data_IF_695149030907
#
_entry.id   IF_695149030907
#
_cell.length_a   1.000
_cell.length_b   1.000
_cell.length_c   1.000
_cell.angle_alpha   90.00
_cell.angle_beta   90.00
_cell.angle_gamma   90.00
#
_symmetry.space_group_name_H-M   'P 1'
#
loop_
_entity.id
_entity.type
_entity.pdbx_description
1 polymer ?
#
# COMPACT_ATOMS: atom_id res chain seq x y z
N UNK A 1 15.35 -22.72 -53.50
CA UNK A 1 15.24 -23.24 -51.99
C UNK A 1 13.97 -22.76 -52.01
N UNK A 2 12.63 -23.41 -51.48
CA UNK A 2 11.68 -23.06 -50.73
C UNK A 2 11.88 -23.52 -49.40
N UNK A 3 11.18 -22.78 -48.82
CA UNK A 3 11.39 -23.14 -47.10
C UNK A 3 10.23 -23.41 -46.85
N UNK A 4 10.53 -24.86 -46.20
CA UNK A 4 8.75 -25.62 -45.26
C UNK A 4 8.63 -24.60 -44.52
N UNK A 5 7.41 -24.48 -44.65
CA UNK A 5 6.92 -23.57 -43.33
C UNK A 5 6.03 -25.04 -42.34
N UNK A 6 6.63 -25.33 -41.33
CA UNK A 6 6.13 -26.61 -40.43
C UNK A 6 4.47 -26.10 -40.11
N UNK A 7 3.87 -26.90 -39.76
CA UNK A 7 2.46 -26.89 -39.72
C UNK A 7 2.39 -27.40 -38.29
N UNK A 8 2.09 -26.62 -37.24
CA UNK A 8 1.96 -26.61 -35.73
C UNK A 8 0.32 -27.34 -36.00
N UNK A 9 0.61 -28.41 -34.85
CA UNK A 9 -0.50 -29.24 -34.68
C UNK A 9 -1.47 -28.06 -33.57
N UNK A 10 -3.08 -28.67 -34.12
CA UNK A 10 -3.81 -28.25 -32.79
C UNK A 10 -4.12 -28.16 -31.31
N UNK A 11 -2.75 -28.55 -31.44
CA UNK A 11 -2.55 -29.20 -29.78
C UNK A 11 -1.53 -28.45 -29.34
N UNK A 12 -0.31 -28.32 -30.05
CA UNK A 12 0.74 -27.13 -29.60
C UNK A 12 0.10 -26.01 -29.84
N UNK A 13 -0.84 -25.41 -30.72
CA UNK A 13 -1.19 -24.58 -30.95
C UNK A 13 -2.33 -24.32 -29.98
N UNK A 14 -2.65 -24.54 -28.82
CA UNK A 14 -3.36 -24.69 -27.82
C UNK A 14 -2.56 -24.43 -26.75
N UNK A 15 -1.80 -25.29 -26.59
CA UNK A 15 -0.82 -25.02 -25.72
C UNK A 15 0.44 -23.82 -25.94
N UNK A 16 0.35 -23.13 -26.69
CA UNK A 16 1.01 -22.26 -26.95
C UNK A 16 0.16 -21.18 -27.09
N UNK A 17 -1.37 -20.76 -27.19
CA UNK A 17 -1.91 -20.18 -26.20
C UNK A 17 -2.44 -19.70 -25.12
N UNK A 18 -2.17 -21.38 -24.55
CA UNK A 18 -2.18 -21.41 -22.98
C UNK A 18 -1.07 -20.96 -22.45
N UNK A 19 0.14 -21.18 -22.86
CA UNK A 19 1.56 -20.62 -22.42
C UNK A 19 1.39 -19.00 -22.61
N UNK A 20 1.31 -18.64 -24.08
CA UNK A 20 0.76 -17.07 -23.71
C UNK A 20 -0.38 -16.46 -23.15
N UNK A 21 -1.33 -17.40 -22.57
CA UNK A 21 -2.32 -16.47 -21.66
C UNK A 21 -1.91 -16.66 -20.51
N UNK A 22 -0.72 -17.08 -20.08
CA UNK A 22 -0.25 -17.62 -18.67
C UNK A 22 1.04 -16.80 -18.56
N UNK A 23 1.26 -16.30 -19.56
CA UNK A 23 2.49 -15.32 -19.57
C UNK A 23 2.10 -13.61 -19.96
N UNK A 24 0.66 -13.90 -20.39
CA UNK A 24 -0.07 -12.14 -20.34
C UNK A 24 -0.59 -12.53 -19.21
N UNK A 25 -0.49 -13.26 -17.80
CA UNK A 25 -1.40 -12.80 -16.70
C UNK A 25 -0.58 -13.14 -15.69
N UNK A 26 0.90 -13.79 -15.77
CA UNK A 26 1.43 -14.96 -14.69
C UNK A 26 2.28 -14.04 -13.83
N UNK A 27 1.52 -13.47 -12.89
CA UNK A 27 2.21 -12.93 -11.86
C UNK A 27 1.27 -14.01 -10.08
N UNK A 28 1.90 -15.18 -9.92
CA UNK A 28 1.47 -16.34 -9.31
C UNK A 28 0.74 -15.10 -8.19
N UNK A 29 -0.16 -15.54 -7.65
CA UNK A 29 -0.45 -14.87 -5.91
C UNK A 29 0.32 -15.01 -4.72
N UNK A 30 1.31 -15.83 -5.18
CA UNK A 30 2.62 -15.80 -4.11
C UNK A 30 3.55 -14.77 -4.51
N UNK A 31 3.42 -14.14 -5.60
CA UNK A 31 4.61 -13.38 -5.96
C UNK A 31 4.25 -11.28 -5.48
N UNK A 32 3.40 -11.59 -5.03
CA UNK A 32 2.74 -9.93 -4.80
C UNK A 32 3.19 -9.33 -3.74
N UNK A 33 4.25 -8.75 -3.88
CA UNK A 33 4.85 -8.21 -2.90
C UNK A 33 4.94 -7.07 -2.49
N UNK A 34 4.87 -6.08 -4.04
CA UNK A 34 4.64 -4.85 -3.42
C UNK A 34 3.61 -3.94 -3.04
N UNK A 35 3.59 -3.11 -2.92
CA UNK A 35 2.24 -1.88 -2.56
C UNK A 35 2.66 -0.80 -3.09
N UNK A 36 1.64 0.44 -3.20
CA UNK A 36 1.70 1.32 -4.60
C UNK A 36 0.61 2.41 -3.95
N UNK A 37 0.85 3.84 -4.46
CA UNK A 37 -0.30 4.46 -3.93
C UNK A 37 0.00 5.47 -5.21
N UNK A 38 -1.06 5.87 -5.87
CA UNK A 38 -1.52 6.21 -6.90
C UNK A 38 -2.43 7.56 -7.00
N UNK A 39 -2.68 8.54 -7.55
CA UNK A 39 -3.35 10.21 -7.73
C UNK A 39 -3.48 10.49 -8.60
N UNK A 40 -4.73 11.37 -8.90
CA UNK A 40 -5.06 11.96 -10.41
C UNK A 40 -4.17 13.05 -10.82
N UNK A 41 -4.59 13.30 -12.29
CA UNK A 41 -3.57 13.64 -13.40
C UNK A 41 -3.66 15.66 -12.18
N UNK A 42 -2.19 15.96 -12.35
CA UNK A 42 -1.58 17.25 -11.63
C UNK A 42 -2.49 17.27 -10.04
N UNK A 43 -2.64 16.52 -9.60
CA UNK A 43 -2.60 16.64 -7.87
C UNK A 43 -2.41 17.76 -7.19
N UNK A 44 -3.34 18.55 -6.19
CA UNK A 44 -2.96 19.43 -5.25
C UNK A 44 -1.62 19.23 -4.52
N UNK A 45 -1.10 20.15 -4.13
CA UNK A 45 0.29 20.08 -3.29
C UNK A 45 -0.40 19.41 -1.94
N UNK A 46 -1.53 19.51 -1.23
CA UNK A 46 -1.92 18.94 -0.22
C UNK A 46 -2.15 17.02 -0.54
N UNK A 47 -2.42 17.20 -1.73
CA UNK A 47 -2.38 15.39 -2.59
C UNK A 47 -1.46 14.74 -2.40
N UNK A 48 -0.48 15.60 -3.15
CA UNK A 48 1.02 14.97 -3.52
C UNK A 48 1.62 14.75 -2.00
N UNK A 49 1.57 15.61 -0.98
CA UNK A 49 2.34 15.69 0.18
C UNK A 49 1.31 14.25 0.65
N UNK A 50 0.54 14.15 0.91
CA UNK A 50 -0.71 13.01 1.33
C UNK A 50 0.03 11.45 0.77
N UNK A 51 0.44 11.42 -0.38
CA UNK A 51 0.81 10.04 -1.03
C UNK A 51 2.14 10.19 -1.18
N UNK A 52 2.85 11.04 -0.93
CA UNK A 52 4.57 10.56 -0.37
C UNK A 52 4.40 10.53 0.99
N UNK A 53 3.35 11.00 1.88
CA UNK A 53 3.56 10.37 3.21
C UNK A 53 3.14 8.87 3.79
N UNK A 54 1.99 8.72 2.75
CA UNK A 54 1.19 7.39 2.52
C UNK A 54 2.54 6.01 1.89
N UNK A 55 3.18 6.46 1.01
CA UNK A 55 4.59 5.63 0.66
C UNK A 55 5.54 5.16 1.67
N UNK A 56 5.78 6.62 2.19
CA UNK A 56 6.67 6.16 3.60
C UNK A 56 6.40 5.89 4.62
N UNK A 57 5.43 5.62 4.99
CA UNK A 57 4.32 4.95 5.93
C UNK A 57 4.50 3.25 6.07
N UNK A 58 4.33 3.01 4.72
CA UNK A 58 3.94 1.93 3.94
C UNK A 58 5.39 1.04 3.63
N UNK A 59 6.43 2.08 3.34
CA UNK A 59 7.79 1.73 3.24
C UNK A 59 7.90 0.34 4.56
N UNK A 60 8.61 -0.89 3.80
CA UNK A 60 10.17 -1.25 2.59
C UNK A 60 9.48 -1.07 1.37
N UNK A 61 7.96 -2.18 1.15
CA UNK A 61 7.10 -2.55 0.29
C UNK A 61 6.57 -1.44 -0.49
N UNK A 62 6.74 -0.26 -0.62
CA UNK A 62 5.78 0.93 -1.29
C UNK A 62 6.57 1.00 -2.43
N UNK A 63 5.99 0.89 -3.39
CA UNK A 63 7.25 1.44 -4.85
C UNK A 63 7.28 3.13 -4.54
N UNK A 64 8.34 3.65 -4.65
CA UNK A 64 8.93 5.00 -4.15
C UNK A 64 8.90 5.72 -6.23
N UNK A 65 9.51 5.11 -6.87
CA UNK A 65 9.81 5.76 -7.99
C UNK A 65 9.28 5.91 -8.94
N UNK A 66 7.91 5.63 -9.10
CA UNK A 66 6.65 6.50 -9.60
C UNK A 66 6.16 7.39 -9.26
N UNK A 67 7.20 8.58 -8.49
CA UNK A 67 6.39 9.79 -8.14
C UNK A 67 6.22 10.72 -9.13
N UNK A 68 5.58 10.84 -10.50
CA UNK A 68 5.16 11.07 -11.34
C UNK A 68 4.12 10.56 -13.01
N UNK A 69 3.74 9.16 -12.26
CA UNK A 69 3.07 8.21 -13.81
C UNK A 69 1.52 8.37 -13.30
N UNK A 70 1.00 9.54 -13.78
CA UNK A 70 -0.53 9.06 -13.86
C UNK A 70 -1.07 8.00 -14.88
N UNK A 71 -1.21 7.01 -13.87
CA UNK A 71 -2.05 6.17 -14.72
C UNK A 71 -3.23 6.04 -14.52
N UNK A 72 -3.73 5.75 -16.28
CA UNK A 72 -5.36 5.90 -16.47
C UNK A 72 -5.89 4.82 -15.50
N UNK A 73 -7.03 5.02 -15.20
CA UNK A 73 -7.79 4.11 -13.92
C UNK A 73 -7.94 2.79 -14.94
N UNK A 74 -8.53 2.68 -16.18
CA UNK A 74 -8.56 1.70 -17.03
C UNK A 74 -7.31 0.58 -17.03
N UNK A 75 -6.12 1.24 -17.16
CA UNK A 75 -4.69 0.21 -17.26
C UNK A 75 -4.56 -0.01 -16.10
N UNK A 76 -4.77 0.34 -14.41
CA UNK A 76 -4.16 0.06 -13.21
C UNK A 76 -4.84 -1.08 -13.48
N UNK A 77 -5.48 -2.18 -13.26
CA UNK A 77 -5.09 -3.52 -13.22
C UNK A 77 -3.91 -3.94 -14.13
N UNK A 78 -4.25 -4.33 -14.89
CA UNK A 78 -3.04 -4.33 -15.94
C UNK A 78 -1.22 -3.83 -15.20
N UNK A 79 -1.62 -2.43 -14.70
CA UNK A 79 -0.20 -2.38 -14.43
C UNK A 79 0.07 -3.12 -13.17
N UNK A 80 -0.82 -2.86 -11.99
CA UNK A 80 -0.69 -3.34 -10.73
C UNK A 80 -0.26 -5.14 -10.99
N UNK A 81 -1.05 -5.62 -11.95
CA UNK A 81 -0.83 -7.11 -12.11
C UNK A 81 1.02 -7.06 -12.09
N UNK A 82 1.30 -6.35 -13.43
CA UNK A 82 2.71 -6.52 -13.93
C UNK A 82 3.68 -6.08 -13.08
N UNK A 83 3.16 -4.93 -12.30
CA UNK A 83 4.05 -4.58 -10.53
C UNK A 83 4.38 -5.68 -9.82
N UNK A 84 3.81 -7.02 -9.53
CA UNK A 84 3.50 -7.74 -9.00
C UNK A 84 2.95 -6.85 -7.26
N UNK A 85 1.89 -5.86 -7.32
CA UNK A 85 1.39 -4.93 -6.32
C UNK A 85 0.19 -5.66 -5.77
N UNK A 86 0.65 -6.17 -4.34
CA UNK A 86 -0.47 -6.94 -3.26
C UNK A 86 -1.31 -5.83 -3.05
N UNK A 87 -0.95 -4.61 -3.15
CA UNK A 87 -2.54 -3.25 -2.51
C UNK A 87 -2.11 -2.21 -3.08
N UNK A 88 -2.97 -0.86 -3.00
CA UNK A 88 -2.68 0.07 -3.71
C UNK A 88 -3.93 1.13 -3.03
N UNK A 89 -3.49 2.34 -3.41
CA UNK A 89 -4.11 3.13 -2.69
C UNK A 89 -4.35 4.15 -3.96
N UNK A 90 -5.96 4.53 -4.20
CA UNK A 90 -5.88 5.27 -5.32
C UNK A 90 -6.64 6.47 -4.67
N UNK A 91 -5.91 7.76 -5.03
CA UNK A 91 -5.98 8.91 -3.60
C UNK A 91 -6.55 10.33 -4.34
N UNK A 92 -7.70 10.45 -4.63
CA UNK A 92 -8.33 11.56 -5.68
C UNK A 92 -8.89 12.75 -4.52
N UNK A 93 -9.18 13.72 -5.69
CA UNK A 93 -9.54 15.15 -4.71
C UNK A 93 -10.77 15.52 -5.84
N UNK A 94 -11.82 15.05 -5.22
CA UNK A 94 -13.16 15.71 -5.74
C UNK A 94 -13.43 17.16 -5.07
N UNK A 95 -13.49 18.50 -5.66
CA UNK A 95 -14.02 19.69 -5.21
C UNK A 95 -12.50 19.82 -4.15
N UNK A 96 -12.94 20.16 -2.54
CA UNK A 96 -12.31 20.14 -1.84
C UNK A 96 -11.87 18.68 -0.73
N UNK A 97 -12.60 17.83 -1.40
CA UNK A 97 -12.55 16.83 -0.04
C UNK A 97 -11.48 15.71 -0.96
N UNK A 98 -11.04 15.21 0.13
CA UNK A 98 -9.96 14.06 -0.50
C UNK A 98 -10.77 12.58 0.19
N UNK A 99 -10.66 11.86 -1.08
CA UNK A 99 -11.02 10.48 -0.80
C UNK A 99 -9.67 9.21 -0.95
N UNK A 100 -9.79 8.38 -0.07
CA UNK A 100 -8.85 7.08 -0.73
C UNK A 100 -9.79 5.85 -1.21
N UNK A 101 -9.52 5.13 -2.06
CA UNK A 101 -9.80 3.85 -2.53
C UNK A 101 -9.14 3.33 -2.06
N UNK A 102 -8.81 2.52 -1.06
CA UNK A 102 -7.93 0.91 -0.62
C UNK A 102 -8.41 0.04 -1.15
N UNK A 103 -7.28 -0.95 -2.00
CA UNK A 103 -7.34 -1.97 -2.76
C UNK A 103 -6.92 -3.12 -2.33
N UNK A 104 -7.31 -3.97 -1.46
CA UNK A 104 -6.79 -5.74 -1.51
C UNK A 104 -6.95 -6.14 -2.75
N UNK A 105 -5.95 -7.11 -3.46
CA UNK A 105 -6.26 -7.67 -4.71
C UNK A 105 -6.32 -8.81 -3.97
N UNK A 106 -5.85 -9.40 -2.62
CA UNK A 106 -5.48 -10.88 -2.81
C UNK A 106 -7.08 -11.32 -2.68
N UNK A 107 -7.72 -10.46 -1.55
CA UNK A 107 -9.27 -10.66 -1.55
C UNK A 107 -10.28 -9.94 -2.17
N UNK A 108 -9.87 -9.38 -3.15
CA UNK A 108 -10.87 -8.84 -4.13
C UNK A 108 -11.82 -7.93 -3.16
N UNK A 109 -10.96 -7.25 -2.55
CA UNK A 109 -11.48 -6.32 -1.63
C UNK A 109 -10.97 -4.66 -1.92
N UNK A 110 -12.20 -3.70 -1.34
CA UNK A 110 -12.32 -2.45 -2.05
C UNK A 110 -12.96 -1.50 -0.68
N UNK A 111 -12.36 -0.92 -0.14
CA UNK A 111 -12.88 0.23 0.67
C UNK A 111 -12.62 1.61 0.54
N UNK A 112 -13.58 2.28 0.57
CA UNK A 112 -13.45 4.08 0.24
C UNK A 112 -13.48 4.40 1.29
N UNK A 113 -12.17 5.88 1.63
CA UNK A 113 -12.44 6.56 2.62
C UNK A 113 -12.35 7.66 2.10
N UNK A 114 -13.49 8.98 3.06
CA UNK A 114 -13.14 10.29 2.68
C UNK A 114 -12.51 10.86 3.95
N UNK A 115 -11.34 11.82 3.72
CA UNK A 115 -10.52 12.57 4.61
C UNK A 115 -10.89 13.64 5.54
N UNK A 116 -11.61 13.15 6.73
CA UNK A 116 -12.13 14.34 7.59
C UNK A 116 -11.42 15.44 7.90
N UNK A 117 -9.86 14.60 8.78
CA UNK A 117 -8.85 15.31 9.37
C UNK A 117 -7.18 14.50 8.46
N UNK A 118 -6.90 15.92 8.23
CA UNK A 118 -5.37 15.84 7.49
C UNK A 118 -4.35 16.97 7.90
N UNK A 119 -3.87 16.41 9.26
CA UNK A 119 -2.38 17.18 9.79
C UNK A 119 -0.76 17.06 9.06
N UNK A 120 -0.78 18.07 8.14
CA UNK A 120 0.83 17.50 7.79
C UNK A 120 2.03 17.75 8.90
N UNK A 121 2.00 16.65 10.10
CA UNK A 121 3.00 16.62 10.86
C UNK A 121 4.17 15.97 10.60
N UNK A 122 4.57 15.96 9.23
CA UNK A 122 5.08 14.52 8.74
C UNK A 122 6.86 15.32 9.41
N UNK A 123 7.44 14.20 9.67
CA UNK A 123 9.30 14.28 10.44
C UNK A 123 9.71 13.48 9.34
N UNK A 124 10.67 13.91 8.52
CA UNK A 124 11.44 13.31 7.43
C UNK A 124 12.57 12.87 8.64
N UNK A 125 12.80 11.99 8.72
CA UNK A 125 13.81 10.84 9.39
C UNK A 125 15.29 10.16 8.35
N UNK A 126 15.97 10.03 8.52
CA UNK A 126 17.16 9.51 7.69
C UNK A 126 16.55 8.13 7.09
N UNK A 127 16.55 7.69 6.44
CA UNK A 127 16.00 6.76 5.24
C UNK A 127 16.47 5.00 6.26
N UNK A 128 17.25 5.26 6.98
CA UNK A 128 17.62 3.71 7.62
C UNK A 128 16.26 3.58 8.44
N UNK A 129 15.33 4.28 9.38
CA UNK A 129 14.28 4.04 10.05
C UNK A 129 12.95 3.64 9.08
N UNK A 130 13.43 3.52 7.79
CA UNK A 130 12.22 3.22 6.74
C UNK A 130 12.61 1.71 6.26
N UNK A 131 13.81 0.92 6.62
CA UNK A 131 14.51 0.02 6.24
C UNK A 131 13.50 -1.12 6.57
N UNK A 132 12.91 -1.01 7.50
CA UNK A 132 12.47 -1.78 9.11
C UNK A 132 10.19 -1.60 8.75
N UNK A 133 10.03 -2.31 8.72
CA UNK A 133 8.23 -2.39 8.80
C UNK A 133 7.70 -1.69 10.05
N UNK A 134 6.75 -1.10 10.09
CA UNK A 134 6.32 -0.76 11.67
C UNK A 134 6.04 -1.73 12.04
N UNK A 135 5.75 -1.84 13.16
CA UNK A 135 4.67 -2.48 14.24
C UNK A 135 3.33 -2.08 13.95
N UNK A 136 2.40 -3.02 13.80
CA UNK A 136 1.19 -2.38 13.58
C UNK A 136 0.23 -2.83 14.44
N UNK A 137 -0.58 -1.43 15.23
CA UNK A 137 -1.53 -2.45 16.02
C UNK A 137 -2.89 -1.69 15.82
N UNK A 138 -3.78 -2.70 15.45
CA UNK A 138 -4.86 -2.66 15.42
C UNK A 138 -6.28 -2.59 16.62
N UNK A 139 -6.69 -1.52 16.68
CA UNK A 139 -8.03 -1.36 17.70
C UNK A 139 -9.43 -1.17 16.96
N UNK A 140 -10.50 -1.96 17.05
CA UNK A 140 -12.19 -2.07 16.75
C UNK A 140 -12.15 -1.81 15.51
N UNK A 141 -11.07 -2.59 14.84
CA UNK A 141 -11.32 -3.12 13.38
C UNK A 141 -11.97 -4.74 13.57
N UNK A 142 -12.86 -4.55 12.47
CA UNK A 142 -13.54 -6.02 12.61
C UNK A 142 -13.82 -6.69 11.01
N UNK A 143 -13.99 -8.02 11.14
CA UNK A 143 -14.43 -8.67 9.35
C UNK A 143 -13.29 -8.50 8.34
N UNK A 144 -13.79 -7.83 7.13
CA UNK A 144 -13.00 -8.04 6.00
C UNK A 144 -11.91 -7.03 5.71
N UNK A 145 -12.18 -5.69 6.25
CA UNK A 145 -11.68 -4.56 6.55
C UNK A 145 -10.61 -4.72 7.19
N UNK A 146 -10.37 -5.64 8.92
CA UNK A 146 -9.43 -5.63 9.65
C UNK A 146 -8.37 -6.97 8.41
N UNK A 147 -9.15 -7.99 7.99
CA UNK A 147 -8.04 -8.95 7.27
C UNK A 147 -7.46 -8.20 6.09
N UNK A 148 -7.97 -6.94 5.58
CA UNK A 148 -7.18 -6.45 4.32
C UNK A 148 -6.05 -5.16 5.11
N UNK A 149 -6.44 -5.40 5.93
CA UNK A 149 -5.39 -4.24 6.63
C UNK A 149 -4.23 -5.00 7.39
N UNK A 150 -4.59 -6.47 7.68
CA UNK A 150 -4.11 -7.39 8.58
C UNK A 150 -2.36 -7.53 7.17
N UNK A 151 -3.24 -7.93 6.05
CA UNK A 151 -2.49 -8.61 5.24
C UNK A 151 -1.45 -7.63 4.33
N UNK A 152 -2.01 -6.34 3.90
CA UNK A 152 -1.45 -4.96 4.10
C UNK A 152 0.30 -5.35 4.91
N UNK A 153 -0.25 -5.32 6.25
CA UNK A 153 1.07 -5.26 6.97
C UNK A 153 1.98 -6.15 6.95
N UNK A 154 1.84 -7.44 6.32
CA UNK A 154 1.66 -8.90 6.53
C UNK A 154 3.58 -9.25 6.49
N UNK A 155 3.70 -10.05 7.15
CA UNK A 155 5.24 -10.15 7.63
C UNK A 155 5.85 -9.20 8.59
N UNK A 156 5.20 -8.33 9.38
CA UNK A 156 6.07 -7.45 10.34
C UNK A 156 6.22 -7.90 11.38
N UNK A 157 6.39 -9.00 11.74
CA UNK A 157 7.04 -9.96 12.82
C UNK A 157 8.05 -9.74 12.99
N UNK A 158 8.78 -8.57 12.95
CA UNK A 158 10.32 -8.29 13.34
C UNK A 158 10.68 -8.32 14.60
N UNK A 159 11.97 -8.91 14.82
CA UNK A 159 12.00 -8.97 16.54
C UNK A 159 12.93 -7.13 17.08
N UNK A 160 12.89 -6.47 15.94
CA UNK A 160 13.42 -5.28 15.61
C UNK A 160 12.55 -4.31 15.33
N UNK A 161 11.64 -3.45 15.64
CA UNK A 161 10.73 -2.78 15.22
C UNK A 161 11.28 -1.55 15.75
N UNK A 162 11.77 -0.22 15.16
CA UNK A 162 11.64 1.71 15.29
C UNK A 162 10.57 2.11 15.29
N UNK A 163 9.38 1.86 14.34
CA UNK A 163 8.11 2.42 13.92
C UNK A 163 6.98 1.86 14.56
N UNK A 164 5.97 2.77 14.78
CA UNK A 164 4.62 1.67 15.57
C UNK A 164 3.31 3.08 14.60
N UNK A 165 2.66 2.13 13.74
CA UNK A 165 1.96 2.45 13.19
C UNK A 165 0.25 2.02 14.03
N UNK A 166 -0.49 2.92 14.53
CA UNK A 166 -2.05 2.92 15.43
C UNK A 166 -2.62 2.72 14.12
N UNK A 167 -3.68 1.98 14.07
CA UNK A 167 -4.99 2.00 13.07
C UNK A 167 -6.35 1.67 14.13
N UNK A 168 -6.91 2.79 14.29
CA UNK A 168 -7.77 2.60 15.21
C UNK A 168 -9.38 3.30 14.76
N UNK A 169 -10.41 1.96 14.76
CA UNK A 169 -11.92 2.34 14.40
C UNK A 169 -12.60 2.66 15.93
N UNK A 170 -13.37 3.40 15.36
CA UNK A 170 -14.70 3.72 15.78
C UNK A 170 -15.79 4.35 15.14
N UNK A 171 -16.55 2.96 15.02
CA UNK A 171 -17.39 3.28 14.16
C UNK A 171 -17.78 3.54 12.59
N UNK A 172 -17.78 4.80 12.33
CA UNK A 172 -17.30 4.97 10.82
C UNK A 172 -16.16 5.49 10.58
N UNK A 173 -15.51 5.94 11.68
CA UNK A 173 -14.06 7.04 11.75
C UNK A 173 -12.86 5.72 11.86
N UNK A 174 -11.85 5.98 11.23
CA UNK A 174 -10.47 5.26 11.09
C UNK A 174 -9.65 6.41 11.24
N UNK A 175 -8.69 6.04 12.56
CA UNK A 175 -7.41 6.70 13.15
C UNK A 175 -6.52 6.17 12.38
N UNK A 176 -5.38 6.84 11.99
CA UNK A 176 -4.02 6.35 11.66
C UNK A 176 -3.00 6.95 12.40
N UNK A 177 -1.93 6.75 12.91
CA UNK A 177 -1.01 7.75 14.08
C UNK A 177 0.14 6.61 13.61
N UNK A 178 1.53 7.52 13.30
CA UNK A 178 2.45 6.58 12.90
C UNK A 178 3.50 7.28 13.77
N UNK A 179 4.37 6.45 14.94
CA UNK A 179 5.23 6.88 16.12
C UNK A 179 6.61 6.29 15.82
N UNK A 180 7.70 6.71 16.33
CA UNK A 180 8.49 6.38 16.60
C UNK A 180 8.64 5.79 17.72
N UNK A 181 9.23 4.78 17.95
CA UNK A 181 9.44 3.80 19.33
C UNK A 181 10.91 4.03 19.77
N UNK A 182 11.16 4.71 21.24
CA UNK A 182 12.57 4.83 22.10
C UNK A 182 12.13 3.90 23.12
N UNK A 183 13.10 2.84 23.31
CA UNK A 183 13.23 2.86 24.71
C UNK A 183 14.73 2.87 25.56
N UNK A 184 14.38 3.88 26.18
CA UNK A 184 15.79 4.48 27.18
C UNK A 184 16.04 3.58 28.40
N UNK A 185 17.05 3.20 28.51
CA UNK A 185 17.46 2.22 29.97
C UNK A 185 18.02 3.35 30.47
N UNK A 186 17.06 3.47 32.02
CA UNK A 186 17.73 3.89 33.38
C UNK A 186 18.11 2.62 34.34
N UNK A 187 18.92 3.06 34.78
CA UNK A 187 19.79 2.27 35.76
C UNK A 187 18.82 0.87 36.63
N UNK A 188 17.45 1.64 36.60
CA UNK A 188 16.78 0.72 37.18
C UNK A 188 15.00 0.45 36.52
N UNK A 189 15.00 1.34 35.05
CA UNK A 189 13.48 1.30 34.50
C UNK A 189 13.87 1.14 32.80
N UNK A 190 13.04 0.68 32.11
CA UNK A 190 12.38 1.01 30.97
C UNK A 190 11.56 1.81 30.88
N UNK A 191 11.91 3.05 30.22
CA UNK A 191 11.55 3.97 29.59
C UNK A 191 10.98 3.68 28.36
N UNK A 192 9.73 3.26 28.06
CA UNK A 192 9.06 3.47 26.85
C UNK A 192 8.63 4.82 26.56
N UNK A 193 9.28 5.68 25.34
CA UNK A 193 8.48 6.93 24.84
C UNK A 193 8.22 6.55 23.30
N UNK A 194 7.13 7.42 22.77
CA UNK A 194 6.34 7.26 21.59
C UNK A 194 6.14 8.87 20.53
N UNK A 195 7.23 8.66 20.06
CA UNK A 195 7.58 10.42 19.23
C UNK A 195 6.44 10.45 17.80
N UNK A 196 5.72 10.75 18.06
CA UNK A 196 4.47 11.16 16.55
C UNK A 196 5.69 11.46 15.57
N UNK A 197 5.77 10.98 14.38
CA UNK A 197 6.38 11.19 13.22
C UNK A 197 5.34 10.96 11.77
N UNK A 198 4.37 10.54 11.97
CA UNK A 198 3.51 10.42 10.43
C UNK A 198 2.46 11.56 10.57
N UNK A 199 1.73 11.65 9.27
CA UNK A 199 0.11 12.84 9.31
C UNK A 199 -0.53 12.17 10.61
N UNK A 200 -1.32 13.35 11.02
CA UNK A 200 -2.60 12.53 11.82
C UNK A 200 -3.61 12.59 10.50
N UNK A 201 -3.92 11.20 10.09
CA UNK A 201 -5.00 10.87 9.12
C UNK A 201 -6.03 10.61 10.27
N UNK A 202 -7.62 11.15 9.86
CA UNK A 202 -8.73 11.02 10.05
C UNK A 202 -9.29 10.66 8.67
N UNK A 203 -10.03 9.28 8.69
CA UNK A 203 -11.00 8.77 7.67
C UNK A 203 -12.56 8.12 7.98
N UNK A 204 -13.40 8.66 7.29
CA UNK A 204 -14.36 8.25 7.24
C UNK A 204 -14.74 7.19 6.49
N UNK A 205 -15.50 6.14 6.75
CA UNK A 205 -16.19 4.72 5.66
C UNK A 205 -16.87 5.68 4.75
N UNK A 206 -17.28 5.81 3.43
CA UNK A 206 -18.27 5.93 2.48
C UNK A 206 -18.97 4.72 2.08
#
# INVERSE_FOLDING_TARGET
MRKRTEYRTKKEIKELKKKQKEEEYGANKSDWKYKMIFTTKKPSKKLKNLCKQLRTILRPEALFDNENDFIKESELDKFTTQMNVSHYFFVKQEQKDIFINFFDKKHSKSFLYKVIEYTDNFKVYPNEIYKEKPLVSFKGLEGEEKISFESLFYGSNTKKFRRILLITREKQILYIRHYLYKVANDISNYIISLNEIGPRLTLELQ
#
